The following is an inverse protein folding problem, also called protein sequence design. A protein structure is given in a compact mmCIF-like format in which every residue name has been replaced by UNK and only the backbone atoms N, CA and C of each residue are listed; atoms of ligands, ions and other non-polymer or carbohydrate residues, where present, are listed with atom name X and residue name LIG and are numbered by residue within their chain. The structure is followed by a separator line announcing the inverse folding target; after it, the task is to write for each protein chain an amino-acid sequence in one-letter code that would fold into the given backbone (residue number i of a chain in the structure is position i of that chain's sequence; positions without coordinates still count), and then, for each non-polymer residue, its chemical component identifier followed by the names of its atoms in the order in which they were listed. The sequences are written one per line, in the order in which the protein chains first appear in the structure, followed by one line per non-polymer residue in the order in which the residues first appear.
data_IF_994816336344
#
_entry.id   IF_994816336344
#
_cell.length_a   1.000
_cell.length_b   1.000
_cell.length_c   1.000
_cell.angle_alpha   90.00
_cell.angle_beta   90.00
_cell.angle_gamma   90.00
#
_symmetry.space_group_name_H-M   'P 1'
#
loop_
_entity.id
_entity.type
_entity.pdbx_description
1 polymer ?
#
# COMPACT_ATOMS: atom_id res chain seq x y z
N UNK A 1 30.40 47.87 12.95
CA UNK A 1 30.30 47.09 12.08
C UNK A 1 31.22 45.90 12.34
N UNK A 2 30.58 44.61 12.97
CA UNK A 2 31.41 43.54 13.50
C UNK A 2 30.97 42.29 12.95
N UNK A 3 31.10 42.02 11.96
CA UNK A 3 31.03 40.74 11.44
C UNK A 3 31.45 39.46 12.33
N UNK A 4 30.14 39.06 13.11
CA UNK A 4 30.11 37.47 13.36
C UNK A 4 30.35 36.24 12.37
N UNK A 5 30.94 36.18 12.35
CA UNK A 5 31.81 34.82 11.90
C UNK A 5 31.53 33.45 12.88
N UNK A 6 29.96 33.47 12.99
CA UNK A 6 29.81 32.01 13.33
C UNK A 6 29.82 30.83 12.64
N UNK A 7 30.60 30.28 12.64
CA UNK A 7 31.10 29.00 12.85
C UNK A 7 30.02 27.87 12.86
N UNK A 8 29.50 27.28 12.46
CA UNK A 8 28.27 26.49 12.48
C UNK A 8 28.88 25.47 13.27
N UNK A 9 28.80 25.53 14.59
CA UNK A 9 29.13 24.17 15.68
C UNK A 9 27.88 23.05 15.12
N UNK A 10 28.29 22.54 13.94
CA UNK A 10 27.28 21.06 13.83
C UNK A 10 26.97 20.18 15.59
N UNK A 11 25.48 20.39 15.40
CA UNK A 11 24.89 20.08 16.52
C UNK A 11 25.20 18.68 16.51
N UNK A 12 25.53 18.14 17.89
CA UNK A 12 26.38 16.59 18.34
C UNK A 12 25.19 16.05 18.77
N UNK A 13 25.05 15.47 17.59
CA UNK A 13 23.46 13.93 17.74
C UNK A 13 23.76 12.78 18.26
N UNK A 14 23.24 12.74 19.60
CA UNK A 14 23.57 11.32 20.61
C UNK A 14 22.03 10.85 20.07
N UNK A 15 21.57 9.48 19.77
CA UNK A 15 20.97 8.52 19.51
C UNK A 15 20.52 7.94 21.34
N UNK A 16 19.17 8.74 21.14
CA UNK A 16 18.78 7.35 22.88
C UNK A 16 18.05 6.20 22.13
N UNK A 17 18.31 4.56 22.53
CA UNK A 17 17.70 3.88 22.73
C UNK A 17 16.80 3.27 23.53
N UNK A 18 16.78 3.81 24.20
CA UNK A 18 15.82 3.94 25.41
C UNK A 18 14.29 4.25 25.05
N UNK A 19 14.60 5.66 24.58
CA UNK A 19 13.21 6.09 23.90
C UNK A 19 11.92 4.83 22.96
N UNK A 20 13.38 4.08 22.08
CA UNK A 20 12.50 2.81 21.13
C UNK A 20 11.95 1.70 21.53
N UNK A 21 11.09 1.01 21.63
CA UNK A 21 10.81 -0.23 21.76
C UNK A 21 10.35 -1.13 20.55
N UNK A 22 10.91 -1.40 20.01
CA UNK A 22 10.63 -1.69 18.41
C UNK A 22 11.20 -3.29 18.76
N UNK A 23 10.18 -4.40 18.45
CA UNK A 23 10.91 -6.24 18.30
C UNK A 23 12.35 -5.82 17.58
N UNK A 24 12.63 -7.13 18.81
CA UNK A 24 14.29 -7.84 17.96
C UNK A 24 14.70 -7.81 16.26
N UNK A 25 15.80 -7.31 15.66
CA UNK A 25 16.03 -7.23 14.70
C UNK A 25 15.73 -6.00 13.64
N UNK A 26 14.56 -5.18 14.20
CA UNK A 26 13.86 -3.68 14.01
C UNK A 26 14.48 -3.38 13.90
N UNK A 27 15.86 -2.53 13.00
CA UNK A 27 16.95 -1.71 13.10
C UNK A 27 15.98 -0.41 12.48
N UNK A 28 16.97 0.76 12.23
CA UNK A 28 16.39 2.24 11.39
C UNK A 28 16.07 2.67 11.94
N UNK A 29 15.30 2.89 13.26
CA UNK A 29 14.62 3.60 14.59
C UNK A 29 14.96 4.43 15.35
N UNK A 30 15.50 5.64 14.89
CA UNK A 30 16.27 6.43 15.93
C UNK A 30 15.52 7.68 16.83
N UNK A 31 15.85 7.89 18.11
CA UNK A 31 15.56 9.16 18.17
C UNK A 31 16.11 9.50 18.73
N UNK A 32 16.45 11.03 18.51
CA UNK A 32 17.30 12.16 19.54
C UNK A 32 16.54 13.03 19.89
N UNK A 33 17.53 13.31 21.26
CA UNK A 33 16.38 13.96 22.08
C UNK A 33 16.83 15.50 22.10
N UNK A 34 16.58 16.39 22.35
CA UNK A 34 16.32 17.82 22.57
C UNK A 34 17.08 18.52 21.14
N UNK A 35 16.68 17.73 20.02
CA UNK A 35 17.55 18.25 18.74
C UNK A 35 17.59 20.06 18.43
N UNK A 36 16.26 20.72 19.19
CA UNK A 36 15.65 22.44 19.02
C UNK A 36 16.13 22.45 20.57
N UNK A 37 16.48 23.40 20.83
CA UNK A 37 16.49 24.61 22.02
C UNK A 37 15.12 25.22 22.66
N UNK A 38 14.70 25.07 23.80
CA UNK A 38 13.23 26.04 23.53
C UNK A 38 13.09 27.27 22.60
N UNK A 39 14.25 28.44 23.02
CA UNK A 39 13.83 29.41 22.29
C UNK A 39 13.98 29.41 20.58
N UNK A 40 14.02 27.86 20.04
CA UNK A 40 14.22 27.66 18.84
C UNK A 40 12.64 26.93 18.35
N UNK A 41 12.40 26.14 19.35
CA UNK A 41 10.76 25.63 19.17
C UNK A 41 9.83 26.89 19.31
N UNK A 42 9.98 27.89 20.08
CA UNK A 42 8.95 29.38 20.14
C UNK A 42 8.92 29.73 18.98
N UNK A 43 10.65 29.95 18.32
CA UNK A 43 10.36 30.52 16.76
C UNK A 43 10.22 29.56 15.90
N UNK A 44 10.20 28.46 15.84
CA UNK A 44 9.94 27.41 14.74
C UNK A 44 8.00 27.37 15.13
N UNK A 45 7.16 27.12 16.50
CA UNK A 45 5.96 26.86 16.22
C UNK A 45 5.61 28.57 16.09
N UNK A 46 5.91 29.94 16.23
CA UNK A 46 5.30 31.06 15.62
C UNK A 46 5.83 31.22 14.13
N UNK A 47 6.65 30.56 13.80
CA UNK A 47 6.75 30.86 12.06
C UNK A 47 5.96 30.07 11.39
N UNK A 48 5.38 28.48 12.20
CA UNK A 48 4.73 27.62 11.44
C UNK A 48 3.02 28.13 11.81
N UNK A 49 2.83 28.12 12.89
CA UNK A 49 1.47 28.51 13.48
C UNK A 49 0.73 29.68 12.30
N UNK A 50 1.46 30.55 12.07
CA UNK A 50 1.05 31.56 11.08
C UNK A 50 0.68 31.35 9.83
N UNK A 51 1.50 30.27 8.84
CA UNK A 51 0.70 29.55 8.02
C UNK A 51 -0.17 28.67 8.04
N UNK A 52 0.01 27.72 9.14
CA UNK A 52 -1.45 26.62 9.37
C UNK A 52 -2.54 27.40 9.74
N UNK A 53 -2.52 28.31 10.58
CA UNK A 53 -3.83 29.19 10.59
C UNK A 53 -4.34 30.10 9.22
N UNK A 54 -3.26 30.24 8.16
CA UNK A 54 -3.52 30.59 6.55
C UNK A 54 -3.80 29.76 5.85
N UNK A 55 -2.93 28.71 5.97
CA UNK A 55 -3.27 28.30 4.52
C UNK A 55 -3.42 26.42 4.87
N UNK A 56 -3.48 26.14 6.35
CA UNK A 56 -4.04 24.73 6.78
C UNK A 56 -5.31 24.36 6.73
N UNK A 57 -5.52 23.07 6.19
CA UNK A 57 -6.38 22.14 6.25
C UNK A 57 -7.25 21.77 8.09
N UNK A 58 -8.36 22.41 8.29
CA UNK A 58 -8.79 21.90 10.07
C UNK A 58 -9.78 21.01 9.74
N UNK A 59 -9.13 19.60 10.68
CA UNK A 59 -9.97 18.61 10.76
C UNK A 59 -10.91 18.70 11.98
N UNK A 60 -12.08 18.70 11.75
CA UNK A 60 -13.08 18.42 13.26
C UNK A 60 -13.28 17.10 13.40
N UNK A 61 -13.30 17.02 15.19
CA UNK A 61 -13.26 15.57 15.94
C UNK A 61 -15.04 14.80 15.08
N UNK A 62 -14.67 13.73 15.52
CA UNK A 62 -15.95 13.50 15.11
C UNK A 62 -17.25 12.86 15.97
N UNK A 63 -17.11 13.16 17.14
CA UNK A 63 -17.70 14.00 18.06
C UNK A 63 -18.49 15.35 18.25
N UNK A 64 -18.22 16.44 17.38
CA UNK A 64 -18.55 17.56 17.02
C UNK A 64 -19.71 17.60 17.12
N UNK A 65 -20.75 18.95 17.83
CA UNK A 65 -21.62 18.91 17.24
C UNK A 65 -22.12 20.11 16.21
N UNK A 66 -23.09 20.88 15.78
CA UNK A 66 -22.73 21.96 14.82
C UNK A 66 -22.64 23.37 15.70
N UNK A 67 -23.29 23.18 17.08
CA UNK A 67 -23.35 23.55 18.11
C UNK A 67 -21.84 24.13 19.10
N UNK A 68 -20.93 22.97 18.85
CA UNK A 68 -19.76 22.67 19.27
C UNK A 68 -18.49 21.91 18.29
N UNK A 69 -18.06 22.48 17.58
CA UNK A 69 -17.01 22.35 16.90
C UNK A 69 -15.95 22.17 17.54
N UNK A 70 -15.55 21.45 17.66
CA UNK A 70 -14.30 20.43 18.53
C UNK A 70 -12.91 20.30 16.95
N UNK A 71 -11.86 21.39 17.11
CA UNK A 71 -10.57 21.06 16.58
C UNK A 71 -10.13 20.15 17.15
N UNK A 72 -9.53 19.01 15.93
CA UNK A 72 -9.14 17.59 15.73
C UNK A 72 -7.15 18.21 15.66
N UNK A 73 -7.44 18.47 14.58
CA UNK A 73 -6.26 18.56 13.87
C UNK A 73 -6.02 19.48 12.89
N UNK A 74 -4.83 20.71 12.95
CA UNK A 74 -4.76 21.59 11.59
C UNK A 74 -3.34 21.22 11.14
N UNK A 75 -3.83 21.06 9.72
CA UNK A 75 -2.71 19.96 8.65
C UNK A 75 -2.17 21.11 7.68
N UNK A 76 -0.83 20.95 7.18
CA UNK A 76 -0.38 21.70 5.94
C UNK A 76 0.83 20.58 5.35
N UNK A 77 0.51 20.40 4.24
CA UNK A 77 1.83 20.15 3.73
C UNK A 77 2.43 21.37 2.61
N UNK A 78 3.87 21.39 3.06
CA UNK A 78 5.01 22.25 2.43
C UNK A 78 5.42 21.49 1.44
N UNK A 79 5.93 22.44 0.37
CA UNK A 79 6.57 21.77 -0.87
C UNK A 79 7.52 23.28 -1.19
N UNK A 80 9.08 22.60 -1.63
CA UNK A 80 10.29 23.46 -1.96
C UNK A 80 11.17 23.06 -1.39
N UNK A 81 12.28 23.43 -1.79
CA UNK A 81 14.01 23.88 -2.01
C UNK A 81 14.39 24.49 -0.73
N UNK A 82 15.59 24.39 0.35
CA UNK A 82 16.20 25.26 1.00
C UNK A 82 16.21 26.86 0.50
N UNK A 83 16.29 26.42 -0.93
CA UNK A 83 16.51 28.34 -1.28
C UNK A 83 15.04 28.47 -2.37
N UNK A 84 14.38 27.92 -2.90
CA UNK A 84 13.33 28.28 -3.59
C UNK A 84 12.00 27.67 -3.32
N UNK A 85 10.94 28.63 -3.42
CA UNK A 85 9.30 28.32 -3.46
C UNK A 85 9.42 27.24 -4.25
N UNK A 86 8.24 26.18 -4.18
CA UNK A 86 7.22 25.79 -5.22
C UNK A 86 6.59 26.64 -6.01
N UNK A 87 6.48 26.82 -7.06
CA UNK A 87 5.86 27.64 -8.12
C UNK A 87 5.05 27.23 -8.96
N UNK A 88 3.41 27.09 -8.71
CA UNK A 88 2.46 26.78 -9.50
C UNK A 88 1.59 27.69 -10.53
N UNK A 89 1.99 27.39 -11.36
CA UNK A 89 1.83 28.23 -12.63
C UNK A 89 0.18 28.01 -12.63
N UNK A 90 -0.97 29.03 -12.38
CA UNK A 90 -2.12 28.89 -13.17
C UNK A 90 -2.38 29.31 -14.21
N UNK A 91 -2.45 28.70 -15.21
CA UNK A 91 -2.53 28.79 -17.08
C UNK A 91 -4.22 29.81 -16.97
N UNK A 92 -5.03 29.55 -16.44
CA UNK A 92 -5.96 30.59 -16.48
C UNK A 92 -6.16 31.89 -16.08
N UNK A 93 -5.19 31.89 -14.97
CA UNK A 93 -5.10 33.49 -14.83
C UNK A 93 -3.83 33.74 -14.77
N UNK A 94 -3.13 33.15 -15.50
CA UNK A 94 -1.95 33.52 -15.82
C UNK A 94 -1.02 33.94 -14.60
N UNK A 95 -1.10 33.42 -13.21
CA UNK A 95 -0.51 34.13 -11.78
C UNK A 95 0.27 32.37 -11.77
N UNK A 96 1.48 33.17 -11.36
CA UNK A 96 2.23 32.12 -10.44
C UNK A 96 1.60 32.64 -9.16
N UNK A 97 2.06 31.34 -8.45
CA UNK A 97 1.60 30.99 -7.22
C UNK A 97 2.94 30.38 -6.07
N UNK A 98 3.07 30.78 -5.21
CA UNK A 98 4.31 30.36 -4.51
C UNK A 98 3.46 29.03 -3.31
N UNK A 99 3.38 27.72 -3.24
CA UNK A 99 3.03 26.97 -2.09
C UNK A 99 3.74 26.95 -1.19
N UNK A 100 3.52 27.11 0.45
CA UNK A 100 3.81 26.67 1.34
C UNK A 100 5.22 25.85 1.26
N UNK A 101 5.93 26.50 1.93
CA UNK A 101 7.51 25.64 1.43
C UNK A 101 8.72 25.99 3.20
N UNK A 102 9.17 25.13 2.94
CA UNK A 102 10.05 25.15 4.54
C UNK A 102 10.71 26.54 4.66
N UNK A 103 10.91 27.43 3.63
CA UNK A 103 11.43 28.88 3.62
C UNK A 103 10.70 29.71 4.65
N UNK A 104 9.35 29.47 4.72
CA UNK A 104 8.70 30.16 5.84
C UNK A 104 9.29 29.57 7.64
N UNK A 105 9.72 28.93 7.83
CA UNK A 105 10.48 28.53 8.85
C UNK A 105 12.13 28.57 8.40
N UNK A 106 12.79 30.31 8.63
CA UNK A 106 14.22 30.66 8.55
C UNK A 106 14.80 29.39 9.77
N UNK A 107 14.30 29.41 10.72
CA UNK A 107 15.02 28.46 12.51
C UNK A 107 14.41 26.91 11.99
N UNK A 108 13.66 26.72 11.16
CA UNK A 108 13.54 25.00 11.15
C UNK A 108 14.48 24.54 9.99
N UNK A 109 14.64 25.70 9.12
CA UNK A 109 15.27 25.40 7.80
C UNK A 109 17.17 25.50 8.20
N UNK A 110 17.63 26.13 9.33
CA UNK A 110 18.88 26.13 10.28
C UNK A 110 19.40 25.02 10.60
N UNK A 111 17.71 24.26 11.34
CA UNK A 111 17.77 23.35 12.69
C UNK A 111 18.47 22.03 11.53
N UNK A 112 17.39 21.92 10.92
CA UNK A 112 17.39 21.43 8.84
C UNK A 112 19.14 21.27 8.58
N UNK A 113 19.57 22.42 8.40
CA UNK A 113 21.22 22.23 7.82
C UNK A 113 21.82 21.47 8.67
N UNK A 114 21.91 21.24 10.08
CA UNK A 114 23.14 20.89 10.73
C UNK A 114 22.54 19.19 10.89
N UNK A 115 20.98 18.92 10.61
CA UNK A 115 20.79 17.68 11.10
C UNK A 115 20.79 16.76 9.98
N UNK A 116 19.88 16.96 8.76
CA UNK A 116 19.42 16.22 7.78
C UNK A 116 20.94 15.61 6.85
N UNK A 117 21.31 16.42 6.54
CA UNK A 117 22.82 15.64 5.98
C UNK A 117 23.16 14.65 6.70
N UNK A 118 23.89 14.63 8.17
CA UNK A 118 24.16 13.07 8.53
C UNK A 118 22.84 12.06 8.60
N UNK A 119 21.28 12.66 8.74
CA UNK A 119 20.89 11.45 8.98
C UNK A 119 20.15 11.04 7.77
N UNK A 120 19.50 11.83 6.74
CA UNK A 120 18.97 11.72 5.36
C UNK A 120 20.26 11.88 4.29
N UNK A 121 21.31 11.79 4.04
CA UNK A 121 22.15 12.49 2.83
C UNK A 121 21.79 13.36 2.55
N UNK A 122 20.76 14.33 2.23
CA UNK A 122 20.00 15.08 1.94
C UNK A 122 19.00 16.46 3.06
N UNK A 123 19.29 17.91 2.23
CA UNK A 123 18.04 18.25 2.95
C UNK A 123 16.42 18.30 2.44
N UNK A 124 15.67 18.07 3.66
CA UNK A 124 14.43 17.47 2.93
C UNK A 124 13.69 19.06 2.66
N UNK A 125 12.47 18.81 1.22
CA UNK A 125 12.01 19.34 0.21
C UNK A 125 10.85 19.32 0.52
N UNK A 126 10.46 18.31 1.07
CA UNK A 126 8.81 18.69 1.59
C UNK A 126 8.82 18.06 3.08
N UNK A 127 7.62 18.92 3.57
CA UNK A 127 7.06 18.74 5.10
C UNK A 127 5.78 18.30 5.16
N UNK A 128 5.38 17.71 6.46
CA UNK A 128 3.82 17.80 6.94
C UNK A 128 3.91 18.25 7.90
N UNK A 129 3.50 19.80 8.53
CA UNK A 129 3.11 19.90 9.50
C UNK A 129 1.72 19.81 10.07
N UNK A 130 1.16 19.38 11.40
CA UNK A 130 0.01 19.20 11.77
C UNK A 130 0.00 19.91 13.24
N UNK A 131 -0.43 20.90 13.72
CA UNK A 131 -0.85 21.12 15.18
C UNK A 131 -2.10 19.79 15.57
N UNK A 132 -1.79 19.10 16.67
CA UNK A 132 -2.53 18.77 17.41
C UNK A 132 -3.32 19.20 18.52
N UNK A 133 -4.32 19.20 18.75
CA UNK A 133 -5.29 20.02 19.60
C UNK A 133 -6.16 18.85 20.52
N UNK A 134 -6.46 17.31 19.86
CA UNK A 134 -6.30 16.53 20.46
C UNK A 134 -5.62 15.35 19.71
N UNK A 135 -5.41 14.36 20.58
CA UNK A 135 -4.21 13.01 20.37
C UNK A 135 -4.32 12.30 19.59
N UNK A 136 -3.71 12.00 18.67
CA UNK A 136 -4.27 10.75 17.43
C UNK A 136 -4.12 11.06 16.04
N UNK A 137 -3.24 10.37 15.52
CA UNK A 137 -2.81 10.20 13.84
C UNK A 137 -2.80 8.62 13.31
N UNK A 138 -3.82 8.79 12.41
CA UNK A 138 -4.17 7.45 11.67
C UNK A 138 -2.89 6.57 11.41
N UNK A 139 -2.96 5.14 11.77
CA UNK A 139 -1.94 4.02 11.05
C UNK A 139 -1.97 4.19 9.87
N UNK A 140 -0.60 4.54 9.11
CA UNK A 140 -0.18 4.27 7.82
C UNK A 140 0.99 4.11 7.76
N UNK A 141 1.40 3.46 6.34
CA UNK A 141 3.05 3.35 5.99
C UNK A 141 2.64 4.78 4.97
N UNK A 142 3.91 5.40 4.96
CA UNK A 142 4.23 6.54 4.07
C UNK A 142 4.66 6.41 2.84
N UNK A 143 4.16 7.08 1.91
CA UNK A 143 3.69 6.70 0.41
C UNK A 143 5.35 6.67 0.15
N UNK A 144 5.68 5.91 -0.94
CA UNK A 144 6.72 5.69 -1.72
C UNK A 144 7.89 6.74 -2.24
N UNK A 145 6.84 7.96 -2.36
CA UNK A 145 7.32 9.14 -2.63
C UNK A 145 8.21 10.17 -1.44
N UNK A 146 7.88 9.38 -0.44
CA UNK A 146 8.82 9.96 0.58
C UNK A 146 10.32 9.47 0.53
N UNK A 147 10.91 8.91 0.12
CA UNK A 147 11.89 8.29 0.12
C UNK A 147 12.37 7.32 0.73
N UNK A 148 13.90 7.12 1.46
CA UNK A 148 14.13 5.83 1.75
C UNK A 148 14.07 6.26 3.27
N UNK A 149 13.65 7.17 3.75
CA UNK A 149 14.04 7.64 5.07
C UNK A 149 13.22 9.11 5.04
N UNK A 150 12.86 9.26 6.36
CA UNK A 150 11.81 10.60 6.80
C UNK A 150 12.38 10.95 8.28
N UNK A 151 12.42 12.25 8.82
CA UNK A 151 12.26 12.60 10.31
C UNK A 151 10.93 13.19 10.28
N UNK A 152 11.37 12.90 11.74
CA UNK A 152 9.54 13.45 12.77
C UNK A 152 10.02 14.38 13.92
N UNK A 153 9.71 15.76 14.07
CA UNK A 153 10.15 16.45 14.63
C UNK A 153 9.05 16.76 15.38
N UNK A 154 9.41 16.51 17.04
CA UNK A 154 8.21 16.73 17.86
C UNK A 154 7.97 17.44 18.87
N UNK A 155 7.16 18.88 18.87
CA UNK A 155 7.06 20.02 19.78
C UNK A 155 6.03 20.23 20.61
N UNK A 156 6.35 21.10 21.72
CA UNK A 156 5.80 21.29 22.54
C UNK A 156 5.19 20.62 23.52
N UNK A 157 4.60 19.27 23.15
CA UNK A 157 3.90 18.37 24.25
C UNK A 157 4.78 16.62 23.75
N UNK A 158 4.85 16.18 24.85
CA UNK A 158 5.56 14.85 24.70
C UNK A 158 4.46 13.62 24.12
N UNK A 159 4.67 12.77 23.42
CA UNK A 159 3.82 11.80 22.59
C UNK A 159 4.47 10.23 22.79
N UNK A 160 3.37 9.15 22.23
CA UNK A 160 4.10 7.87 21.91
C UNK A 160 3.36 7.69 20.43
N UNK A 161 4.21 7.18 19.91
CA UNK A 161 3.85 6.71 18.44
C UNK A 161 4.00 5.23 18.45
N UNK A 162 2.55 4.47 17.94
CA UNK A 162 2.91 3.16 18.11
C UNK A 162 3.02 2.60 16.60
N UNK A 163 3.75 1.58 16.44
CA UNK A 163 4.42 0.92 15.13
C UNK A 163 3.58 -0.43 15.29
N UNK A 164 3.05 -0.87 14.15
CA UNK A 164 2.89 -1.93 13.78
C UNK A 164 3.25 -2.79 12.25
N UNK A 165 3.52 -3.68 12.60
CA UNK A 165 3.51 -4.52 10.72
C UNK A 165 2.11 -5.21 10.87
N UNK A 166 1.43 -5.41 10.09
CA UNK A 166 0.25 -5.87 9.83
C UNK A 166 0.49 -7.17 9.20
N UNK A 167 1.42 -7.94 8.43
CA UNK A 167 1.39 -8.92 7.77
C UNK A 167 2.56 -9.73 8.83
N UNK A 168 3.16 -9.52 9.83
CA UNK A 168 3.88 -10.06 10.82
C UNK A 168 3.20 -10.18 12.22
N UNK A 169 2.17 -8.94 12.42
CA UNK A 169 1.66 -9.10 13.72
C UNK A 169 2.67 -8.24 14.66
N UNK A 170 3.90 -7.91 13.78
CA UNK A 170 4.80 -7.28 15.00
C UNK A 170 4.63 -5.98 15.34
N UNK A 171 5.06 -5.64 16.75
CA UNK A 171 4.46 -4.06 17.61
C UNK A 171 5.51 -3.51 18.06
N UNK A 172 5.38 -2.46 18.32
CA UNK A 172 6.73 -1.59 19.07
C UNK A 172 5.71 -0.20 19.46
N UNK A 173 6.57 0.41 19.91
CA UNK A 173 6.47 1.72 20.31
C UNK A 173 7.43 2.98 20.47
N UNK A 174 7.07 4.24 19.96
CA UNK A 174 8.53 5.32 20.45
C UNK A 174 7.31 6.15 21.15
N UNK A 175 8.60 6.17 22.24
CA UNK A 175 8.59 7.84 22.72
C UNK A 175 9.28 9.19 22.19
N UNK A 176 8.85 9.86 21.70
CA UNK A 176 9.26 11.25 21.53
C UNK A 176 8.68 12.22 22.37
N UNK A 177 9.70 12.75 23.45
CA UNK A 177 9.66 13.86 24.00
C UNK A 177 9.15 15.26 23.03
N UNK A 178 8.86 16.30 23.92
CA UNK A 178 8.98 17.36 23.14
C UNK A 178 10.73 17.73 22.95
N UNK A 179 10.96 18.32 21.61
CA UNK A 179 12.02 19.01 21.49
C UNK A 179 12.89 17.68 20.66
N UNK A 180 12.38 16.48 20.32
CA UNK A 180 12.87 14.74 19.98
C UNK A 180 12.71 15.00 18.47
N UNK A 181 13.34 14.51 17.86
CA UNK A 181 13.22 14.51 16.25
C UNK A 181 13.81 12.65 16.44
N UNK A 182 12.85 12.46 15.72
CA UNK A 182 12.84 10.42 15.23
C UNK A 182 13.51 10.38 13.41
N UNK A 183 14.22 9.54 13.13
CA UNK A 183 14.51 9.25 11.65
C UNK A 183 13.97 7.49 11.74
N UNK A 184 13.59 7.55 10.99
CA UNK A 184 12.65 6.28 10.27
C UNK A 184 13.44 6.22 9.22
N UNK A 185 14.41 5.07 8.82
CA UNK A 185 14.32 4.47 7.72
C UNK A 185 14.56 2.99 7.00
N UNK A 186 14.92 2.22 6.62
CA UNK A 186 14.95 1.11 6.07
C UNK A 186 13.89 0.36 6.61
N UNK A 187 13.91 -0.68 7.10
CA UNK A 187 12.51 -1.80 7.60
C UNK A 187 11.35 -1.09 8.16
N UNK A 188 12.06 -0.74 8.83
CA UNK A 188 11.12 0.09 10.01
C UNK A 188 10.10 1.57 9.36
N UNK A 189 10.43 1.96 8.36
CA UNK A 189 9.93 2.89 7.03
C UNK A 189 8.94 2.16 6.02
N UNK A 190 9.39 0.64 5.85
CA UNK A 190 8.79 0.47 4.77
C UNK A 190 7.62 -0.90 4.83
N UNK A 191 7.68 -1.31 6.23
CA UNK A 191 7.27 -2.78 6.71
C UNK A 191 6.00 -2.44 7.76
N UNK A 192 6.35 -0.88 8.29
CA UNK A 192 5.71 -0.60 9.46
C UNK A 192 4.80 0.12 9.34
N UNK A 193 4.03 0.59 9.66
CA UNK A 193 2.73 1.46 9.92
C UNK A 193 3.05 2.59 11.18
N UNK A 194 2.80 3.03 11.29
CA UNK A 194 2.95 4.24 12.57
C UNK A 194 1.99 5.30 12.68
N UNK A 195 1.55 5.64 14.04
CA UNK A 195 0.38 6.67 14.06
C UNK A 195 0.07 6.67 15.94
N UNK A 196 -0.42 7.55 16.26
CA UNK A 196 -0.72 8.29 17.49
C UNK A 196 -2.16 7.36 17.54
N UNK A 197 -2.11 6.60 19.36
CA UNK A 197 -3.35 6.60 19.50
C UNK A 197 -4.30 8.02 19.82
N UNK A 198 -5.63 8.24 20.28
CA UNK A 198 -6.24 8.98 20.65
C UNK A 198 -6.86 9.37 21.82
N UNK A 199 -6.10 8.34 22.56
CA UNK A 199 -6.28 9.00 24.03
C UNK A 199 -5.54 9.92 24.84
N UNK A 200 -5.98 10.39 25.76
CA UNK A 200 -4.75 11.31 26.24
C UNK A 200 -4.25 11.50 27.55
N UNK A 201 -4.12 9.77 27.56
CA UNK A 201 -3.27 9.50 28.41
C UNK A 201 -2.29 8.31 27.66
N UNK A 202 -1.05 8.57 27.33
CA UNK A 202 -0.32 7.11 26.61
C UNK A 202 0.40 6.47 27.72
N UNK A 203 0.63 5.43 27.09
CA UNK A 203 1.31 4.66 28.17
C UNK A 203 2.53 3.41 27.01
N UNK A 204 3.73 4.89 27.49
CA UNK A 204 4.88 3.60 26.77
C UNK A 204 5.28 2.75 27.51
N UNK A 205 6.02 1.26 26.86
CA UNK A 205 6.77 0.82 27.49
C UNK A 205 7.77 -0.05 26.97
N UNK A 206 8.98 0.39 27.54
CA UNK A 206 10.57 0.41 27.27
C UNK A 206 10.64 -1.05 27.01
N UNK A 207 11.64 -1.35 25.91
CA UNK A 207 12.16 -2.93 26.08
C UNK A 207 12.54 -3.75 27.22
N UNK A 208 12.97 -2.81 28.44
CA UNK A 208 13.26 -3.64 29.90
C UNK A 208 11.75 -3.67 30.25
N UNK A 209 10.84 -3.85 30.35
CA UNK A 209 9.50 -4.08 30.58
C UNK A 209 9.05 -2.64 31.27
N UNK A 210 9.57 -1.39 31.56
CA UNK A 210 9.81 -0.34 32.24
C UNK A 210 8.63 0.57 31.52
N UNK A 211 7.57 0.48 32.27
CA UNK A 211 6.57 1.81 31.83
C UNK A 211 6.29 2.87 32.04
N UNK A 212 5.89 3.88 31.04
CA UNK A 212 6.25 5.31 31.97
C UNK A 212 4.40 5.95 30.93
N UNK A 213 3.92 7.00 31.69
CA UNK A 213 2.77 7.17 31.49
C UNK A 213 3.10 8.87 30.78
N UNK A 214 2.56 8.51 29.87
CA UNK A 214 2.65 10.64 28.97
C UNK A 214 1.40 11.02 29.03
N UNK A 215 1.16 12.08 29.38
CA UNK A 215 -0.23 12.84 29.27
C UNK A 215 0.32 13.45 28.01
N UNK A 216 -0.57 13.48 26.85
CA UNK A 216 -0.38 14.76 26.50
C UNK A 216 -1.10 15.39 25.88
N UNK A 217 -1.01 16.63 25.86
CA UNK A 217 -1.16 17.96 25.17
C UNK A 217 -1.57 18.33 23.56
N UNK A 218 -1.42 19.26 23.55
CA UNK A 218 -1.31 20.49 22.23
C UNK A 218 0.20 20.37 21.41
N UNK A 219 0.14 19.76 20.63
CA UNK A 219 1.47 19.01 20.29
C UNK A 219 1.72 19.85 18.68
N UNK A 220 2.94 20.21 18.61
CA UNK A 220 2.85 20.49 16.99
C UNK A 220 4.04 19.55 15.98
N UNK A 221 3.77 18.67 15.15
CA UNK A 221 4.80 17.63 14.82
C UNK A 221 5.18 18.16 13.40
N UNK A 222 6.20 18.18 12.70
CA UNK A 222 6.97 18.21 12.08
C UNK A 222 7.36 16.95 10.99
N UNK A 223 7.03 16.52 10.13
CA UNK A 223 7.48 15.57 9.16
C UNK A 223 8.41 15.77 8.35
N UNK A 224 8.92 15.39 7.94
CA UNK A 224 9.93 15.70 7.09
C UNK A 224 10.86 14.91 5.97
N UNK A 225 11.06 15.24 4.90
CA UNK A 225 11.34 14.09 3.71
C UNK A 225 11.96 14.77 2.30
N UNK A 226 12.75 13.64 1.77
CA UNK A 226 13.04 14.45 0.63
C UNK A 226 12.51 13.38 -0.56
N UNK A 227 11.25 14.16 -1.62
CA UNK A 227 10.68 13.39 -2.57
C UNK A 227 11.17 12.81 -3.33
N UNK A 228 10.66 11.92 -3.47
CA UNK A 228 11.39 11.05 -4.80
C UNK A 228 10.60 10.22 -5.41
N UNK A 229 10.25 11.05 -7.08
CA UNK A 229 9.11 10.56 -7.73
C UNK A 229 9.38 9.51 -8.30
N UNK A 230 10.94 9.26 -8.51
CA UNK A 230 11.24 7.81 -8.75
C UNK A 230 10.96 6.79 -8.31
N UNK A 231 10.32 6.67 -6.90
CA UNK A 231 9.61 5.53 -6.30
C UNK A 231 8.20 5.55 -6.25
N UNK A 232 7.41 6.28 -7.34
CA UNK A 232 6.15 6.34 -8.13
C UNK A 232 5.91 4.92 -8.76
N UNK A 233 7.16 4.63 -9.12
CA UNK A 233 7.30 3.27 -10.27
C UNK A 233 7.59 2.31 -9.36
N UNK A 234 6.64 1.73 -7.94
CA UNK A 234 6.71 0.57 -7.99
C UNK A 234 6.01 -0.47 -8.53
N UNK A 235 5.04 -0.03 -9.02
CA UNK A 235 4.18 -0.77 -9.28
C UNK A 235 5.12 -1.08 -11.02
N UNK A 236 5.83 -0.35 -11.90
CA UNK A 236 6.55 -0.30 -12.85
C UNK A 236 7.55 -1.49 -12.39
N UNK A 237 8.08 -1.12 -11.45
CA UNK A 237 9.50 -2.25 -10.99
C UNK A 237 8.77 -3.70 -10.35
N UNK A 238 7.92 -3.42 -9.98
CA UNK A 238 6.80 -4.85 -9.33
C UNK A 238 6.50 -5.51 -10.94
N UNK A 239 6.13 -4.83 -12.21
CA UNK A 239 5.44 -5.23 -13.39
C UNK A 239 6.84 -5.64 -14.38
N UNK A 240 8.35 -5.03 -13.92
CA UNK A 240 9.29 -5.44 -14.56
C UNK A 240 10.00 -6.40 -13.66
N UNK A 241 9.67 -6.59 -11.89
CA UNK A 241 11.02 -7.81 -11.90
C UNK A 241 9.38 -9.39 -12.53
N UNK A 242 8.31 -9.19 -12.27
CA UNK A 242 7.33 -10.11 -12.72
C UNK A 242 7.57 -10.24 -14.26
N UNK A 243 8.16 -9.72 -15.25
CA UNK A 243 8.41 -9.82 -16.77
C UNK A 243 9.51 -10.09 -16.59
N UNK A 244 10.75 -10.14 -15.49
CA UNK A 244 11.73 -10.15 -15.48
C UNK A 244 11.99 -11.84 -15.30
N UNK A 245 11.15 -12.12 -13.78
CA UNK A 245 10.65 -13.57 -13.29
C UNK A 245 10.18 -14.59 -14.75
N UNK A 246 9.29 -13.86 -15.15
CA UNK A 246 8.87 -14.80 -16.68
C UNK A 246 9.29 -15.33 -17.24
N UNK A 247 10.42 -14.41 -17.90
CA UNK A 247 11.26 -14.45 -18.98
C UNK A 247 12.42 -15.34 -18.28
N UNK A 248 13.34 -15.23 -17.11
CA UNK A 248 14.32 -16.28 -16.69
C UNK A 248 13.46 -17.37 -16.80
N UNK A 249 11.78 -17.71 -16.38
CA UNK A 249 11.42 -18.90 -16.26
C UNK A 249 11.37 -19.43 -17.29
N UNK A 250 10.40 -18.95 -18.56
CA UNK A 250 10.89 -19.37 -19.94
C UNK A 250 11.85 -19.63 -20.60
N UNK A 251 13.40 -19.21 -20.47
CA UNK A 251 14.46 -19.30 -20.63
C UNK A 251 15.04 -20.86 -19.83
N UNK A 252 14.50 -21.06 -18.54
CA UNK A 252 14.84 -21.97 -17.83
C UNK A 252 14.17 -23.19 -18.49
N UNK A 253 12.77 -22.94 -18.87
CA UNK A 253 11.36 -24.38 -19.40
C UNK A 253 12.61 -24.13 -20.51
N UNK A 254 12.74 -23.47 -21.82
CA UNK A 254 13.44 -23.82 -22.77
C UNK A 254 14.48 -24.81 -22.51
N UNK A 255 15.93 -24.19 -21.95
CA UNK A 255 16.65 -25.06 -21.16
C UNK A 255 16.71 -26.53 -21.19
N UNK A 256 15.67 -26.59 -20.41
CA UNK A 256 15.19 -27.99 -19.63
C UNK A 256 14.57 -28.98 -20.67
N UNK A 257 13.97 -28.14 -21.69
CA UNK A 257 13.17 -28.92 -23.20
C UNK A 257 14.50 -29.35 -23.96
N UNK A 258 15.94 -28.28 -24.10
CA UNK A 258 16.50 -29.12 -24.74
C UNK A 258 17.48 -29.98 -24.85
N UNK A 259 17.75 -30.27 -23.45
CA UNK A 259 17.75 -31.19 -22.26
C UNK A 259 17.60 -32.48 -22.25
N UNK A 260 16.32 -32.40 -22.49
CA UNK A 260 15.32 -33.59 -22.07
C UNK A 260 15.39 -34.28 -24.05
N UNK A 261 15.55 -33.04 -24.94
CA UNK A 261 15.50 -33.42 -26.18
C UNK A 261 17.34 -34.21 -26.44
N UNK A 262 18.01 -33.68 -26.02
CA UNK A 262 19.41 -34.24 -26.05
C UNK A 262 19.49 -35.54 -25.44
N UNK A 263 19.16 -35.59 -24.23
CA UNK A 263 19.11 -36.68 -23.22
C UNK A 263 17.90 -38.19 -24.13
N UNK A 264 17.24 -37.91 -25.13
CA UNK A 264 16.28 -38.77 -25.94
C UNK A 264 17.09 -39.15 -27.12
N UNK A 265 17.87 -38.20 -27.97
CA UNK A 265 19.07 -38.39 -29.19
C UNK A 265 19.78 -38.48 -29.07
N UNK A 266 20.38 -39.30 -27.60
CA UNK A 266 21.69 -39.80 -26.59
C UNK A 266 21.19 -41.32 -26.67
N UNK A 267 20.08 -41.53 -26.21
CA UNK A 267 19.48 -42.63 -25.58
C UNK A 267 18.68 -43.68 -26.78
N UNK A 268 18.34 -43.22 -27.99
CA UNK A 268 17.67 -43.18 -29.15
C UNK A 268 19.09 -43.92 -30.30
N UNK A 269 20.61 -42.90 -29.83
CA UNK A 269 21.26 -43.17 -30.51
C UNK A 269 22.63 -44.48 -29.64
N UNK A 270 22.30 -44.70 -28.45
CA UNK A 270 22.82 -45.56 -27.90
C UNK A 270 21.56 -47.31 -28.10
N UNK A 271 20.35 -46.89 -28.41
CA UNK A 271 19.77 -48.39 -28.69
C UNK A 271 20.14 -48.76 -30.14
N UNK A 272 20.46 -47.93 -31.12
CA UNK A 272 20.73 -48.47 -32.06
C UNK A 272 22.24 -49.11 -32.41
N UNK A 273 23.12 -48.78 -31.45
CA UNK A 273 23.99 -49.87 -31.63
C UNK A 273 24.80 -51.16 -30.50
N UNK A 274 23.53 -51.77 -30.23
CA UNK A 274 23.47 -53.23 -29.93
C UNK A 274 23.47 -54.00 -30.45
N UNK A 275 24.32 -54.86 -30.85
CA UNK A 275 24.52 -56.27 -31.40
C UNK A 275 23.97 -57.17 -30.40
N UNK A 276 23.58 -58.00 -31.25
CA UNK A 276 22.95 -59.38 -30.56
C UNK A 276 23.98 -60.55 -29.94
N UNK A 277 23.80 -60.75 -28.93
CA UNK A 277 24.38 -62.03 -28.16
C UNK A 277 25.35 -62.15 -28.95
N UNK A 278 27.08 -62.14 -27.72
CA UNK A 278 27.75 -63.33 -27.01
C UNK A 278 28.53 -63.47 -26.09
N UNK A 279 28.64 -64.22 -25.33
CA UNK A 279 29.18 -64.46 -24.13
C UNK A 279 30.74 -64.10 -23.18
N UNK A 280 30.57 -63.64 -22.07
CA UNK A 280 31.13 -63.28 -21.54
C UNK A 280 33.08 -64.17 -21.30
N UNK A 281 34.08 -63.44 -20.60
CA UNK A 281 34.26 -63.82 -19.49
C UNK A 281 35.03 -62.47 -18.74
N UNK A 282 35.74 -62.20 -17.94
CA UNK A 282 35.92 -61.71 -16.24
C UNK A 282 37.59 -61.27 -16.68
N UNK A 283 38.11 -60.49 -16.45
CA UNK A 283 38.94 -60.14 -14.50
C UNK A 283 39.57 -58.94 -14.56
N UNK A 284 39.69 -58.38 -13.33
CA UNK A 284 39.92 -57.81 -12.42
C UNK A 284 40.94 -56.71 -12.71
N UNK A 285 41.15 -55.62 -12.12
CA UNK A 285 42.24 -54.57 -11.66
C UNK A 285 43.60 -53.82 -12.52
N UNK A 286 43.35 -52.69 -12.40
CA UNK A 286 44.07 -52.05 -11.61
C UNK A 286 44.57 -50.37 -11.89
N UNK A 287 44.52 -49.08 -11.04
CA UNK A 287 45.19 -48.33 -10.73
C UNK A 287 45.35 -47.05 -11.78
N UNK A 288 44.86 -46.01 -11.44
CA UNK A 288 44.81 -44.36 -11.89
C UNK A 288 45.89 -44.19 -11.93
N UNK A 289 46.10 -42.72 -12.04
CA UNK A 289 45.49 -41.74 -12.07
C UNK A 289 45.43 -40.32 -12.53
N UNK A 290 44.82 -39.69 -12.75
CA UNK A 290 44.78 -38.22 -12.63
C UNK A 290 43.82 -37.67 -13.81
N UNK A 291 42.24 -37.01 -13.32
CA UNK A 291 41.88 -35.53 -13.73
C UNK A 291 40.82 -35.01 -12.92
N UNK A 292 41.09 -33.79 -11.98
CA UNK A 292 40.78 -33.41 -10.91
C UNK A 292 39.04 -32.28 -11.91
N UNK A 293 37.98 -33.10 -11.83
CA UNK A 293 37.09 -32.19 -11.80
C UNK A 293 35.55 -32.35 -11.19
N UNK A 294 35.62 -34.13 -10.51
CA UNK A 294 34.52 -34.66 -9.88
C UNK A 294 34.51 -34.45 -8.40
N UNK A 295 35.87 -33.98 -7.98
CA UNK A 295 35.27 -33.35 -6.42
C UNK A 295 35.27 -32.30 -5.66
N UNK A 296 34.15 -31.18 -6.71
CA UNK A 296 33.42 -29.85 -6.36
C UNK A 296 32.16 -30.26 -5.83
N UNK A 297 31.15 -31.36 -6.53
CA UNK A 297 30.33 -31.85 -6.39
C UNK A 297 29.98 -32.88 -5.46
N UNK A 298 30.65 -33.57 -5.28
CA UNK A 298 30.44 -34.87 -4.15
C UNK A 298 31.33 -34.84 -2.71
N UNK A 299 31.02 -33.21 -2.42
CA UNK A 299 31.40 -32.85 -0.93
C UNK A 299 29.54 -32.41 -0.48
N UNK A 300 28.68 -32.16 -1.19
CA UNK A 300 27.63 -31.49 -0.93
C UNK A 300 26.76 -32.83 -0.41
N UNK A 301 27.22 -34.18 -1.00
CA UNK A 301 25.74 -35.36 -0.47
C UNK A 301 27.09 -36.15 -0.23
N UNK A 302 26.11 -36.10 1.78
CA UNK A 302 26.79 -37.40 2.45
C UNK A 302 27.84 -37.10 3.71
N UNK A 303 27.06 -37.13 4.56
CA UNK A 303 27.10 -37.42 6.43
C UNK A 303 28.14 -36.48 6.96
N UNK A 304 27.29 -35.46 7.57
CA UNK A 304 26.73 -35.35 9.42
C UNK A 304 25.39 -35.54 9.43
N UNK A 305 25.09 -36.76 10.06
CA UNK A 305 24.07 -36.56 11.12
C UNK A 305 23.87 -35.33 12.21
N UNK A 306 23.35 -34.56 11.44
CA UNK A 306 23.16 -33.37 13.50
C UNK A 306 22.05 -32.95 13.39
N UNK A 307 21.73 -33.57 14.79
CA UNK A 307 20.34 -32.97 15.26
C UNK A 307 20.37 -31.21 15.55
N UNK A 308 19.64 -30.86 14.85
CA UNK A 308 19.07 -29.03 15.11
C UNK A 308 18.87 -28.10 14.07
N UNK A 309 17.74 -27.33 13.75
CA UNK A 309 16.98 -26.65 15.08
C UNK A 309 16.23 -26.44 14.12
N UNK A 310 15.22 -27.32 13.07
CA UNK A 310 13.62 -27.26 12.62
C UNK A 310 12.59 -28.37 12.70
N UNK A 311 12.48 -28.34 13.89
CA UNK A 311 11.92 -29.90 14.39
C UNK A 311 11.18 -29.55 15.82
N UNK A 312 9.64 -29.23 15.69
CA UNK A 312 9.01 -29.85 17.04
C UNK A 312 8.91 -28.65 17.41
N UNK A 313 7.54 -27.63 18.36
CA UNK A 313 6.13 -28.87 18.49
C UNK A 313 4.96 -27.86 17.71
N UNK A 314 4.42 -28.94 17.29
CA UNK A 314 3.11 -28.43 17.16
C UNK A 314 2.41 -29.54 18.70
N UNK A 315 1.94 -28.31 19.32
CA UNK A 315 1.03 -28.66 20.78
C UNK A 315 0.01 -28.89 20.19
N UNK A 316 -0.19 -30.41 20.37
CA UNK A 316 -1.58 -30.76 20.60
C UNK A 316 -2.71 -29.88 21.35
N UNK A 317 -3.97 -29.62 21.56
CA UNK A 317 -4.71 -29.97 22.57
C UNK A 317 -6.07 -30.56 22.18
N UNK A 318 -5.93 -32.34 22.55
CA UNK A 318 -7.27 -32.45 22.85
C UNK A 318 -7.65 -31.96 23.80
N UNK A 319 -9.31 -32.27 23.55
CA UNK A 319 -10.16 -32.00 25.00
C UNK A 319 -10.07 -31.02 26.14
N UNK A 320 -11.03 -30.19 26.54
CA UNK A 320 -12.15 -30.55 26.31
C UNK A 320 -13.36 -29.42 26.72
N UNK A 321 -14.38 -29.04 25.83
CA UNK A 321 -15.74 -28.59 26.22
C UNK A 321 -16.20 -27.18 27.02
N UNK A 322 -15.91 -26.20 26.54
CA UNK A 322 -17.82 -25.95 26.76
C UNK A 322 -18.09 -24.70 26.05
N UNK A 323 -18.53 -24.81 25.25
CA UNK A 323 -19.54 -24.31 24.33
C UNK A 323 -19.93 -22.30 24.03
N UNK A 324 -20.11 -22.10 22.57
CA UNK A 324 -20.82 -20.90 22.66
C UNK A 324 -19.89 -20.47 21.09
N UNK A 325 -21.33 -20.32 20.25
CA UNK A 325 -21.16 -20.05 18.37
C UNK A 325 -20.42 -18.82 18.25
N UNK A 326 -19.46 -19.54 17.42
CA UNK A 326 -18.66 -18.10 16.33
C UNK A 326 -18.60 -19.44 15.06
N UNK A 327 -18.39 -18.66 13.86
CA UNK A 327 -17.83 -19.46 13.05
C UNK A 327 -16.76 -20.06 12.53
N UNK A 328 -17.17 -21.18 11.82
CA UNK A 328 -15.68 -21.80 11.53
C UNK A 328 -14.51 -21.43 10.80
N UNK A 329 -13.89 -21.35 11.40
CA UNK A 329 -12.49 -20.93 10.71
C UNK A 329 -12.08 -21.70 9.59
N UNK A 330 -12.72 -21.15 8.66
CA UNK A 330 -11.88 -21.77 7.70
C UNK A 330 -10.33 -21.77 7.92
N UNK A 331 -9.92 -23.05 7.26
CA UNK A 331 -8.35 -23.45 7.39
C UNK A 331 -8.09 -23.35 6.17
N UNK A 332 -6.39 -22.61 6.06
CA UNK A 332 -5.86 -22.51 4.78
C UNK A 332 -5.35 -23.54 4.13
N UNK A 333 -5.69 -24.94 4.49
CA UNK A 333 -6.04 -25.56 3.26
C UNK A 333 -7.15 -25.95 2.50
N UNK A 334 -8.59 -25.48 3.35
CA UNK A 334 -10.22 -25.20 3.18
C UNK A 334 -10.18 -23.93 2.01
N UNK A 335 -8.96 -22.81 1.93
CA UNK A 335 -8.75 -21.76 1.37
C UNK A 335 -8.11 -22.28 0.28
N UNK A 336 -7.07 -23.07 -0.09
CA UNK A 336 -6.62 -23.77 -0.75
C UNK A 336 -7.63 -24.41 -2.04
N UNK A 337 -8.28 -25.33 -1.37
CA UNK A 337 -9.24 -26.13 -1.97
C UNK A 337 -10.51 -25.16 -2.52
N UNK A 338 -10.81 -24.37 -2.21
CA UNK A 338 -12.04 -23.29 -2.24
C UNK A 338 -11.17 -22.42 -3.68
N UNK A 339 -10.12 -22.06 -3.78
CA UNK A 339 -9.25 -21.34 -5.05
C UNK A 339 -9.29 -22.00 -5.89
N UNK A 340 -8.45 -24.17 -5.64
CA UNK A 340 -8.36 -24.92 -6.70
C UNK A 340 -9.74 -25.08 -7.65
N UNK A 341 -10.86 -25.04 -6.87
CA UNK A 341 -12.14 -24.99 -7.24
C UNK A 341 -12.65 -24.20 -8.24
N UNK A 342 -12.28 -22.80 -7.70
CA UNK A 342 -12.18 -21.68 -8.63
C UNK A 342 -11.61 -21.55 -9.45
N UNK A 343 -10.47 -22.18 -9.80
CA UNK A 343 -9.82 -21.68 -10.91
C UNK A 343 -9.83 -22.95 -11.99
N UNK A 344 -10.37 -24.01 -11.51
CA UNK A 344 -11.24 -25.24 -12.42
C UNK A 344 -12.57 -24.80 -12.99
N UNK A 345 -13.17 -24.20 -12.25
CA UNK A 345 -14.41 -23.87 -13.00
C UNK A 345 -14.10 -22.05 -13.83
N UNK A 346 -13.61 -21.52 -13.36
CA UNK A 346 -12.81 -20.31 -14.94
C UNK A 346 -12.53 -20.66 -16.09
N UNK A 347 -11.42 -22.08 -15.89
CA UNK A 347 -10.53 -23.00 -16.92
C UNK A 347 -12.12 -23.58 -18.08
N UNK A 348 -13.24 -24.09 -17.13
CA UNK A 348 -14.56 -24.22 -18.14
C UNK A 348 -14.83 -23.09 -18.65
N UNK A 349 -15.18 -22.16 -17.98
CA UNK A 349 -16.14 -20.59 -18.70
C UNK A 349 -15.03 -20.52 -19.36
N UNK A 350 -13.89 -20.43 -19.78
CA UNK A 350 -13.10 -20.24 -20.55
C UNK A 350 -12.86 -20.73 -21.64
N UNK A 351 -12.98 -22.30 -21.06
CA UNK A 351 -13.46 -23.27 -22.58
C UNK A 351 -14.50 -22.55 -23.72
N UNK A 352 -15.67 -22.69 -22.87
CA UNK A 352 -16.80 -22.14 -23.05
C UNK A 352 -17.14 -20.87 -23.93
N UNK A 353 -16.06 -19.42 -23.93
CA UNK A 353 -15.93 -18.74 -24.24
C UNK A 353 -15.08 -18.83 -25.56
N UNK A 354 -14.02 -19.79 -25.47
CA UNK A 354 -13.10 -20.06 -26.62
C UNK A 354 -13.91 -21.33 -27.83
N UNK A 355 -15.00 -22.32 -27.37
CA UNK A 355 -15.58 -22.56 -28.15
C UNK A 355 -16.93 -21.65 -28.79
N UNK A 356 -17.52 -20.79 -28.10
CA UNK A 356 -18.17 -20.11 -28.71
C UNK A 356 -17.73 -18.84 -29.66
N UNK A 357 -16.27 -18.61 -29.70
CA UNK A 357 -15.71 -17.67 -30.22
C UNK A 357 -15.34 -18.57 -31.54
N UNK A 358 -15.01 -19.76 -31.28
CA UNK A 358 -14.61 -20.63 -32.67
C UNK A 358 -16.33 -20.99 -33.52
N UNK A 359 -17.50 -21.06 -32.81
CA UNK A 359 -18.64 -20.81 -33.65
C UNK A 359 -18.74 -19.91 -33.88
N UNK A 360 -18.48 -18.48 -33.79
CA UNK A 360 -19.11 -17.05 -34.28
C UNK A 360 -18.06 -17.33 -35.50
N UNK A 361 -16.58 -17.47 -35.82
CA UNK A 361 -15.78 -17.70 -36.48
C UNK A 361 -16.25 -18.27 -37.53
N UNK A 362 -17.00 -19.89 -37.58
CA UNK A 362 -17.24 -20.87 -38.24
C UNK A 362 -18.52 -20.12 -39.13
N UNK A 363 -19.68 -19.02 -38.37
CA UNK A 363 -20.42 -18.38 -38.81
C UNK A 363 -22.00 -19.17 -38.74
N UNK A 364 -22.01 -20.06 -37.68
CA UNK A 364 -23.11 -20.53 -37.14
C UNK A 364 -23.71 -19.94 -36.44
N UNK A 365 -25.83 -20.01 -36.34
CA UNK A 365 -26.52 -19.23 -35.61
C UNK A 365 -26.25 -19.82 -34.21
N UNK A 366 -25.96 -19.19 -33.35
CA UNK A 366 -25.93 -19.10 -31.57
C UNK A 366 -27.37 -19.55 -31.21
N UNK A 367 -27.30 -21.09 -31.30
CA UNK A 367 -28.71 -21.77 -30.67
C UNK A 367 -28.63 -21.49 -28.99
N UNK A 368 -29.89 -21.02 -28.23
CA UNK A 368 -29.51 -21.02 -26.90
C UNK A 368 -29.97 -22.19 -26.36
N UNK A 369 -30.58 -23.31 -27.26
CA UNK A 369 -30.61 -24.82 -26.55
C UNK A 369 -29.32 -25.35 -26.49
N UNK A 370 -27.94 -24.94 -27.50
CA UNK A 370 -26.92 -25.93 -26.84
C UNK A 370 -26.05 -24.63 -26.00
N UNK A 371 -26.61 -23.44 -25.78
CA UNK A 371 -25.89 -22.75 -24.69
C UNK A 371 -26.58 -23.13 -23.04
N UNK A 372 -27.90 -23.57 -23.32
CA UNK A 372 -27.89 -24.11 -22.25
C UNK A 372 -27.40 -25.66 -21.62
N UNK A 373 -27.59 -26.24 -22.75
CA UNK A 373 -27.24 -27.62 -22.64
C UNK A 373 -25.63 -27.65 -21.91
N UNK A 374 -25.03 -26.90 -22.44
CA UNK A 374 -23.36 -26.48 -22.65
C UNK A 374 -23.18 -25.98 -20.81
N UNK A 375 -24.14 -25.19 -20.54
CA UNK A 375 -24.10 -24.58 -19.16
C UNK A 375 -24.28 -25.75 -18.17
N UNK A 376 -25.43 -26.55 -18.41
CA UNK A 376 -25.72 -27.40 -18.06
C UNK A 376 -24.72 -28.73 -17.39
N UNK A 377 -23.96 -29.08 -18.61
CA UNK A 377 -23.16 -29.92 -18.44
C UNK A 377 -22.21 -29.42 -17.44
N UNK A 378 -21.90 -28.64 -17.58
CA UNK A 378 -20.28 -28.13 -16.56
C UNK A 378 -20.52 -27.24 -15.36
N UNK A 379 -21.91 -27.08 -15.32
CA UNK A 379 -22.31 -26.69 -13.82
C UNK A 379 -22.47 -28.03 -12.98
N UNK A 380 -21.72 -27.97 -12.23
CA UNK A 380 -21.51 -28.79 -11.28
C UNK A 380 -21.83 -27.75 -9.46
N UNK A 381 -22.38 -27.22 -9.49
CA UNK A 381 -22.65 -26.41 -8.61
C UNK A 381 -23.78 -26.61 -8.00
N UNK A 382 -23.39 -26.89 -6.26
CA UNK A 382 -24.68 -26.98 -4.89
C UNK A 382 -25.83 -26.42 -5.37
N UNK A 383 -26.72 -26.32 -5.14
CA UNK A 383 -27.89 -25.34 -5.67
C UNK A 383 -28.38 -24.69 -3.83
N UNK A 384 -28.08 -25.48 -3.32
CA UNK A 384 -28.25 -25.16 -1.78
C UNK A 384 -27.15 -23.55 -1.35
N UNK A 385 -25.64 -24.01 -2.17
CA UNK A 385 -24.75 -22.83 -1.52
C UNK A 385 -24.85 -21.83 -2.25
N UNK A 386 -25.17 -21.58 -3.76
CA UNK A 386 -26.13 -20.10 -3.96
C UNK A 386 -27.33 -19.20 -3.27
N UNK A 387 -27.91 -20.50 -2.96
CA UNK A 387 -29.08 -19.92 -2.14
C UNK A 387 -28.61 -19.59 -0.21
N UNK A 388 -27.68 -20.00 0.06
CA UNK A 388 -26.88 -19.22 1.16
C UNK A 388 -26.32 -17.98 1.11
N UNK A 389 -25.66 -18.13 0.10
CA UNK A 389 -24.95 -16.75 -0.62
C UNK A 389 -25.69 -15.48 -1.36
N UNK A 390 -27.27 -16.27 -1.00
CA UNK A 390 -28.19 -15.19 -1.15
C UNK A 390 -28.42 -14.83 -3.51
N UNK A 391 -27.99 -16.08 -3.69
CA UNK A 391 -28.53 -16.26 -5.38
C UNK A 391 -29.51 -17.48 -5.46
N UNK A 392 -30.69 -16.87 -6.15
CA UNK A 392 -31.61 -17.65 -6.53
C UNK A 392 -32.05 -17.75 -8.20
N UNK A 393 -31.20 -19.11 -8.34
CA UNK A 393 -31.61 -19.37 -9.81
C UNK A 393 -32.69 -19.08 -10.60
N UNK A 394 -34.16 -19.52 -9.42
CA UNK A 394 -35.30 -19.45 -9.67
C UNK A 394 -36.19 -17.85 -9.91
N UNK A 395 -35.11 -17.55 -9.30
CA UNK A 395 -35.93 -15.43 -9.02
C UNK A 395 -34.76 -14.62 -9.01
N UNK A 396 -34.57 -14.57 -10.41
CA UNK A 396 -33.24 -14.16 -10.77
C UNK A 396 -33.30 -12.26 -10.59
N UNK A 397 -35.01 -11.84 -11.04
CA UNK A 397 -35.42 -10.74 -11.36
C UNK A 397 -35.35 -10.12 -9.77
N UNK A 398 -35.78 -10.74 -8.85
CA UNK A 398 -35.79 -10.44 -7.40
C UNK A 398 -34.51 -10.57 -6.47
N UNK A 399 -33.29 -11.02 -7.03
CA UNK A 399 -32.27 -11.10 -6.90
C UNK A 399 -31.57 -9.74 -7.48
N UNK A 400 -31.98 -9.45 -8.43
CA UNK A 400 -31.11 -8.39 -9.03
C UNK A 400 -31.58 -7.30 -8.08
N UNK A 401 -33.02 -6.92 -8.04
CA UNK A 401 -34.12 -6.32 -7.04
C UNK A 401 -33.28 -5.84 -5.46
N UNK A 402 -33.21 -6.48 -5.15
CA UNK A 402 -32.60 -6.88 -3.75
C UNK A 402 -30.80 -6.72 -3.69
N UNK A 403 -30.00 -6.59 -5.13
CA UNK A 403 -28.63 -6.34 -5.02
C UNK A 403 -28.84 -4.93 -5.15
N UNK A 404 -29.46 -4.18 -5.94
CA UNK A 404 -29.93 -2.61 -6.32
C UNK A 404 -30.25 -1.95 -5.24
N UNK A 405 -30.98 -2.50 -4.37
CA UNK A 405 -31.45 -1.93 -3.05
C UNK A 405 -30.44 -2.04 -2.66
N UNK A 406 -29.64 -2.89 -1.85
CA UNK A 406 -28.39 -2.96 -1.14
C UNK A 406 -27.16 -1.80 -1.94
N UNK A 407 -27.13 -1.92 -3.63
CA UNK A 407 -26.68 -0.93 -3.97
C UNK A 407 -26.66 0.29 -3.54
N UNK A 408 -28.29 1.24 -3.86
CA UNK A 408 -28.76 2.54 -3.39
C UNK A 408 -28.88 2.62 -2.16
N UNK A 409 -28.82 1.81 -0.92
CA UNK A 409 -28.35 1.89 0.58
C UNK A 409 -27.63 2.37 0.70
N UNK A 410 -26.15 1.60 0.12
CA UNK A 410 -24.98 1.74 -0.23
C UNK A 410 -24.83 3.21 -0.63
N UNK A 411 -25.37 3.56 -1.59
CA UNK A 411 -24.88 4.82 -2.65
C UNK A 411 -25.62 6.12 -1.77
N UNK A 412 -26.64 5.93 -0.95
CA UNK A 412 -27.41 6.51 0.02
C UNK A 412 -26.70 6.99 1.07
N UNK A 413 -25.83 5.59 1.89
CA UNK A 413 -25.27 6.15 2.73
C UNK A 413 -23.28 6.64 2.25
N UNK A 414 -22.93 6.68 1.55
CA UNK A 414 -21.87 7.61 0.85
C UNK A 414 -22.28 9.10 0.33
N UNK A 415 -23.48 8.96 -0.35
CA UNK A 415 -24.20 10.36 -0.44
C UNK A 415 -24.50 11.34 1.03
N UNK A 416 -24.70 10.72 1.85
CA UNK A 416 -24.38 10.86 3.40
C UNK A 416 -23.16 11.42 4.19
N UNK A 417 -22.11 10.44 3.81
CA UNK A 417 -20.54 10.63 4.14
C UNK A 417 -20.18 11.55 3.48
N UNK A 418 -20.04 12.53 3.79
CA UNK A 418 -19.58 14.44 3.59
C UNK A 418 -18.73 14.62 3.92
N UNK A 419 -17.55 14.12 2.37
CA UNK A 419 -16.08 13.67 2.45
C UNK A 419 -15.29 14.92 2.63
N UNK A 420 -15.86 16.03 1.99
CA UNK A 420 -15.36 17.51 1.79
C UNK A 420 -15.42 18.61 2.02
N UNK A 421 -16.80 18.49 3.46
CA UNK A 421 -17.01 19.66 3.84
C UNK A 421 -17.26 21.40 3.21
N UNK A 422 -17.52 20.99 2.20
CA UNK A 422 -17.87 22.43 1.18
C UNK A 422 -19.19 22.42 0.96
N UNK A 423 -20.03 21.79 0.85
CA UNK A 423 -21.05 21.64 0.66
C UNK A 423 -22.31 22.90 0.67
N UNK A 424 -22.11 23.53 1.24
CA UNK A 424 -23.24 25.04 1.81
C UNK A 424 -22.37 26.23 1.17
N UNK A 425 -21.38 26.43 0.63
CA UNK A 425 -20.94 27.71 0.39
C UNK A 425 -20.44 28.25 -1.14
N UNK A 426 -20.62 27.41 -1.83
CA UNK A 426 -20.36 28.23 -3.22
C UNK A 426 -21.11 27.23 -4.46
N UNK A 427 -22.57 26.65 -4.14
CA UNK A 427 -23.46 26.25 -5.45
C UNK A 427 -24.02 27.35 -6.13
N UNK A 428 -22.81 27.52 -7.50
CA UNK A 428 -23.50 28.36 -8.80
C UNK A 428 -23.17 27.01 -9.36
N UNK A 429 -23.90 25.59 -9.21
CA UNK A 429 -23.98 24.52 -10.39
C UNK A 429 -26.02 25.07 -10.42
N UNK A 430 -26.34 24.50 -11.29
CA UNK A 430 -27.55 24.49 -11.32
C UNK A 430 -27.90 23.28 -11.00
N UNK A 431 -28.98 23.19 -9.89
CA UNK A 431 -29.70 21.88 -9.68
C UNK A 431 -30.05 21.38 -10.97
N UNK A 432 -29.44 20.00 -10.73
CA UNK A 432 -29.92 18.69 -12.21
C UNK A 432 -30.77 17.78 -11.68
N UNK A 433 -31.32 17.74 -10.17
CA UNK A 433 -31.57 16.78 -9.41
C UNK A 433 -33.31 16.89 -9.37
N UNK A 434 -33.81 17.47 -10.21
CA UNK A 434 -35.54 17.40 -10.49
C UNK A 434 -36.26 16.73 -11.61
N UNK A 435 -35.01 16.66 -12.62
CA UNK A 435 -35.37 16.10 -14.33
C UNK A 435 -34.83 15.15 -14.43
N UNK A 436 -35.82 13.83 -14.88
CA UNK A 436 -35.26 12.66 -15.21
C UNK A 436 -34.50 12.42 -16.20
N UNK A 437 -34.07 10.99 -16.80
CA UNK A 437 -33.07 10.84 -18.18
C UNK A 437 -34.12 10.84 -18.99
N UNK A 438 -34.26 11.84 -20.04
CA UNK A 438 -34.68 11.45 -21.52
C UNK A 438 -35.26 12.58 -22.11
N UNK A 439 -35.05 14.15 -21.68
CA UNK A 439 -35.26 14.83 -22.75
C UNK A 439 -33.70 15.52 -23.51
N UNK A 440 -33.28 14.55 -24.47
CA UNK A 440 -32.54 14.97 -25.45
C UNK A 440 -32.12 16.25 -25.81
N UNK A 441 -33.28 17.22 -25.79
CA UNK A 441 -33.42 18.19 -26.46
C UNK A 441 -33.14 19.51 -25.65
N UNK A 442 -33.33 19.64 -24.13
CA UNK A 442 -33.09 20.30 -23.11
C UNK A 442 -31.05 20.09 -22.63
N UNK A 443 -31.02 18.73 -22.96
CA UNK A 443 -29.56 18.24 -22.85
C UNK A 443 -28.67 19.15 -24.04
N UNK A 444 -29.28 18.87 -25.62
CA UNK A 444 -28.58 19.25 -26.27
C UNK A 444 -28.69 21.11 -26.69
N UNK A 445 -29.55 21.40 -25.89
CA UNK A 445 -29.90 22.77 -25.86
C UNK A 445 -28.71 23.64 -24.90
N UNK A 446 -27.77 22.62 -23.95
CA UNK A 446 -27.10 23.05 -22.49
C UNK A 446 -25.76 22.70 -23.21
N UNK A 447 -25.77 21.64 -23.71
CA UNK A 447 -24.24 21.41 -24.99
C UNK A 447 -24.09 22.15 -26.42
N UNK A 448 -24.90 22.57 -27.01
CA UNK A 448 -24.50 23.09 -27.89
C UNK A 448 -23.51 25.12 -27.99
N UNK A 449 -23.58 25.37 -26.70
CA UNK A 449 -22.75 26.65 -26.70
C UNK A 449 -21.09 25.84 -26.88
N UNK A 450 -21.00 24.95 -26.33
CA UNK A 450 -19.54 24.51 -26.06
C UNK A 450 -19.37 22.86 -27.16
N UNK A 451 -19.90 23.05 -27.84
CA UNK A 451 -19.49 22.37 -29.32
C UNK A 451 -19.78 23.56 -30.64
N UNK A 452 -18.46 23.07 -31.07
CA UNK A 452 -18.75 23.97 -32.60
C UNK A 452 -19.65 23.04 -33.58
N UNK A 453 -20.01 24.37 -33.68
CA UNK A 453 -21.32 24.38 -34.90
C UNK A 453 -22.42 23.63 -34.02
N UNK A 454 -22.86 23.74 -32.68
CA UNK A 454 -23.96 23.72 -31.88
C UNK A 454 -25.38 24.17 -32.61
N UNK A 455 -25.05 25.70 -33.00
CA UNK A 455 -26.49 26.16 -33.24
C UNK A 455 -26.99 25.69 -34.27
N UNK A 456 -26.07 25.14 -34.93
CA UNK A 456 -26.67 24.48 -36.50
C UNK A 456 -27.38 23.43 -35.98
N UNK A 457 -27.11 22.40 -35.15
CA UNK A 457 -27.55 20.79 -34.74
C UNK A 457 -29.12 21.46 -34.23
N UNK A 458 -29.11 22.60 -33.13
CA UNK A 458 -30.01 23.01 -32.75
C UNK A 458 -31.52 23.48 -33.87
N UNK A 459 -30.66 24.27 -34.92
CA UNK A 459 -32.10 24.09 -36.38
C UNK A 459 -32.09 22.97 -36.93
N UNK A 460 -32.09 22.39 -36.97
CA UNK A 460 -32.41 20.84 -37.31
C UNK A 460 -32.88 20.20 -36.99
N UNK A 461 -33.58 20.24 -35.78
CA UNK A 461 -34.55 19.07 -34.84
C UNK A 461 -36.15 19.30 -35.27
N UNK A 462 -36.57 18.76 -35.36
CA UNK A 462 -37.88 18.83 -35.86
C UNK A 462 -38.64 19.65 -34.65
N UNK A 463 -39.26 20.58 -35.38
CA UNK A 463 -40.77 21.54 -34.34
C UNK A 463 -41.54 20.52 -34.10
N UNK A 464 -41.82 19.51 -32.94
CA UNK A 464 -42.84 18.99 -32.41
C UNK A 464 -43.59 20.19 -31.93
N UNK A 465 -44.99 20.68 -32.02
CA UNK A 465 -45.92 21.49 -31.69
C UNK A 465 -46.88 21.02 -30.01
#
# INVERSE_FOLDING_TARGET
MLRRGLLSLVRALSTDASLVSLPPNVQRCEVFRNVVSLDEEELIYAELSRILQREGQTTIWKGSTPEDKVIKHVYLEMFGTEKQFTEVKNWQKREVRHLPGLLWSPTLLRVLSDVAPPLMGAIPDTARVVEHQIPGYEMHVEHPTVGTSFLYLNLLSDTVLDFDDESTGRRGQVLLPSRALLCVSGEARWGFRFGERTEEVHTYVAANGTRRRVETDMRLSVQLWKLNPGLLDGRLLQERLEESMEMAGKRLAEEAAKRVELEKDCKEEATALQPPDVQTPSVTAAIDPKCPLNTFLAAAMENVSGKGVLGGDLAQPGGCLASGQAGAKKTMGDIRQDYGQYKQQFSKVYGILQDLKVMQDSGQPLNDLWLKKKMTESSSVDAEKDREDGFDASDIEGTWDKVDAKARFYKAKLKSMDYDGTAFLNSRMPDISQDAPLDMRSTIRKMAPHVKDGDKILASLPNSG
#
